data_IF_453620596527
#
_entry.id   IF_453620596527
#
_cell.length_a   1.000
_cell.length_b   1.000
_cell.length_c   1.000
_cell.angle_alpha   90.00
_cell.angle_beta   90.00
_cell.angle_gamma   90.00
#
_symmetry.space_group_name_H-M   'P 1'
#
loop_
_entity.id
_entity.type
_entity.pdbx_description
1 polymer ?
#
# COMPACT_ATOMS: atom_id res chain seq x y z
N UNK A 1 1.78 7.90 -16.07
CA UNK A 1 2.10 6.78 -16.48
C UNK A 1 2.66 5.10 -15.37
N UNK A 2 2.30 3.86 -15.56
CA UNK A 2 2.31 2.74 -14.98
C UNK A 2 3.97 2.00 -14.68
N UNK A 3 4.84 3.05 -14.66
CA UNK A 3 6.39 3.24 -14.75
C UNK A 3 7.39 3.00 -13.31
N UNK A 4 6.42 3.77 -12.13
CA UNK A 4 6.87 3.67 -10.88
C UNK A 4 6.92 2.46 -9.82
N UNK A 5 7.60 2.44 -9.22
CA UNK A 5 8.33 1.49 -8.33
C UNK A 5 7.69 1.89 -6.54
N UNK A 6 6.83 1.30 -5.92
CA UNK A 6 6.23 1.59 -4.88
C UNK A 6 6.47 0.70 -3.94
N UNK A 7 6.90 0.28 -2.49
CA UNK A 7 6.49 -0.48 -1.73
C UNK A 7 5.21 -0.07 -0.77
N UNK A 8 4.40 -1.07 -1.57
CA UNK A 8 3.13 -0.65 -0.10
C UNK A 8 3.31 -1.57 1.29
N UNK A 9 3.38 -0.90 2.17
CA UNK A 9 3.61 -1.95 3.78
C UNK A 9 2.20 -1.81 4.23
N UNK A 10 1.63 -3.53 4.55
CA UNK A 10 0.68 -3.63 4.99
C UNK A 10 0.61 -3.74 6.34
N UNK A 11 -0.41 -3.05 7.33
CA UNK A 11 0.26 -3.13 8.84
C UNK A 11 -0.87 -4.38 9.35
N UNK A 12 -0.15 -4.98 10.44
CA UNK A 12 -1.03 -5.63 10.91
C UNK A 12 -0.23 -6.20 12.68
N UNK A 13 -1.62 -6.13 13.73
CA UNK A 13 -0.85 -6.04 14.88
C UNK A 13 -1.61 -6.79 15.51
N UNK A 14 -0.75 -7.80 15.92
CA UNK A 14 -1.15 -9.70 16.72
C UNK A 14 -2.29 -9.63 17.93
N UNK A 15 -3.27 -10.05 17.85
CA UNK A 15 -4.04 -9.96 18.66
C UNK A 15 -3.61 -10.51 19.91
N UNK A 16 -2.83 -11.93 19.69
CA UNK A 16 -2.05 -12.75 20.64
C UNK A 16 -0.85 -11.37 21.82
N UNK A 17 -0.09 -11.27 20.89
CA UNK A 17 0.99 -10.67 21.59
C UNK A 17 1.20 -8.87 21.77
N UNK A 18 0.29 -8.38 20.94
CA UNK A 18 -0.18 -7.17 20.77
C UNK A 18 1.28 -6.13 19.67
N UNK A 19 2.07 -7.35 19.26
CA UNK A 19 3.39 -6.79 18.12
C UNK A 19 2.94 -6.74 16.99
N UNK A 20 3.14 -5.25 16.55
CA UNK A 20 3.00 -4.61 15.33
C UNK A 20 3.48 -4.52 14.27
N UNK A 21 3.99 -5.26 13.41
CA UNK A 21 4.37 -5.93 12.31
C UNK A 21 3.66 -5.07 10.77
N UNK A 22 4.87 -4.92 9.94
CA UNK A 22 4.52 -4.37 8.56
C UNK A 22 5.05 -5.12 7.31
N UNK A 23 4.27 -5.77 6.75
CA UNK A 23 4.16 -6.35 5.56
C UNK A 23 4.28 -6.10 4.16
N UNK A 24 5.60 -5.67 3.83
CA UNK A 24 5.96 -4.92 2.32
C UNK A 24 5.72 -5.75 1.00
N UNK A 25 4.95 -5.42 0.29
CA UNK A 25 4.79 -5.36 -1.22
C UNK A 25 5.55 -4.60 -2.37
N UNK A 26 6.79 -4.88 -2.82
CA UNK A 26 7.28 -4.17 -4.07
C UNK A 26 6.58 -4.65 -5.77
N UNK A 27 5.83 -3.12 -5.45
CA UNK A 27 4.93 -3.05 -7.43
C UNK A 27 5.38 -2.31 -7.93
N UNK A 28 5.97 -3.04 -9.14
CA UNK A 28 6.36 -2.07 -9.74
C UNK A 28 5.30 -1.78 -10.97
N UNK A 29 5.23 -0.94 -11.69
CA UNK A 29 4.28 -0.62 -12.76
C UNK A 29 3.38 -0.37 -12.27
N UNK A 30 3.31 0.83 -10.93
CA UNK A 30 2.52 1.80 -10.20
C UNK A 30 2.34 3.06 -11.39
N UNK A 31 1.34 3.66 -11.37
CA UNK A 31 1.18 5.48 -11.38
C UNK A 31 1.26 5.90 -9.80
N UNK A 32 2.41 6.60 -10.16
CA UNK A 32 2.65 7.51 -8.78
C UNK A 32 2.55 9.00 -9.01
N UNK A 33 1.41 10.13 -8.54
CA UNK A 33 1.46 11.66 -8.77
C UNK A 33 1.70 12.04 -7.40
N UNK A 34 2.69 12.78 -7.35
CA UNK A 34 3.08 13.37 -5.97
C UNK A 34 3.06 15.02 -6.30
N UNK A 35 1.99 15.73 -6.68
CA UNK A 35 1.68 16.49 -7.43
C UNK A 35 0.71 17.44 -6.30
N UNK A 36 0.79 18.40 -5.80
CA UNK A 36 -0.65 18.67 -4.81
C UNK A 36 -1.13 19.69 -5.95
N UNK A 37 -0.57 20.28 -6.45
CA UNK A 37 -1.60 20.66 -7.36
C UNK A 37 -2.38 20.38 -8.01
N UNK A 38 -2.02 19.13 -9.12
CA UNK A 38 -3.15 18.10 -9.56
C UNK A 38 -3.81 17.25 -8.75
N UNK A 39 -3.40 17.14 -7.60
CA UNK A 39 -4.62 16.30 -7.08
C UNK A 39 -5.52 17.37 -6.66
N UNK A 40 -5.09 18.90 -6.28
CA UNK A 40 -5.91 19.61 -5.60
C UNK A 40 -6.95 20.22 -7.02
N UNK A 41 -6.69 19.81 -7.97
CA UNK A 41 -7.31 20.18 -9.47
C UNK A 41 -8.31 19.26 -9.74
N UNK A 42 -8.07 17.62 -9.45
CA UNK A 42 -8.96 16.92 -9.17
C UNK A 42 -10.18 16.67 -8.21
N UNK A 43 -9.39 16.90 -7.25
CA UNK A 43 -10.24 16.50 -5.72
C UNK A 43 -10.60 18.11 -5.05
N UNK A 44 -10.83 19.03 -5.33
CA UNK A 44 -11.34 20.20 -5.29
C UNK A 44 -10.25 20.69 -4.09
N UNK A 45 -10.38 22.08 -3.77
CA UNK A 45 -9.26 22.98 -2.65
C UNK A 45 -9.41 22.43 -1.32
N UNK A 46 -10.52 21.30 -1.08
CA UNK A 46 -10.29 20.67 0.44
C UNK A 46 -9.36 19.45 0.40
N UNK A 47 -9.42 19.11 -0.41
CA UNK A 47 -8.42 18.14 -0.88
C UNK A 47 -6.52 18.57 -0.15
N UNK A 48 -6.79 17.76 0.94
CA UNK A 48 -5.27 17.50 1.49
C UNK A 48 -3.95 16.41 1.57
N UNK A 49 -4.57 15.55 0.13
CA UNK A 49 -3.49 14.67 0.07
C UNK A 49 -2.37 14.93 -0.86
N UNK A 50 -1.08 14.16 -0.81
CA UNK A 50 -0.25 14.96 -0.94
C UNK A 50 0.24 13.61 -2.49
N UNK A 51 -0.40 12.66 -2.43
CA UNK A 51 -0.21 11.59 -3.50
C UNK A 51 -1.81 11.29 -4.15
N UNK A 52 -1.34 10.39 -5.15
CA UNK A 52 -2.26 9.31 -5.75
C UNK A 52 -1.59 8.47 -6.54
N UNK A 53 -1.86 7.27 -6.03
CA UNK A 53 -1.50 6.01 -6.54
C UNK A 53 -2.32 5.33 -7.21
N UNK A 54 -1.86 4.84 -8.43
CA UNK A 54 -3.10 4.12 -9.27
C UNK A 54 -2.26 2.42 -9.48
N UNK A 55 -2.74 1.48 -9.14
CA UNK A 55 -2.25 0.36 -9.06
C UNK A 55 -3.42 -0.63 -10.04
N UNK A 56 -3.24 -1.22 -10.97
CA UNK A 56 -3.42 -2.15 -11.94
C UNK A 56 -3.76 -3.34 -11.32
N UNK A 57 -5.36 -4.10 -11.53
CA UNK A 57 -4.83 -5.50 -11.04
C UNK A 57 -5.78 -6.48 -12.51
N UNK A 58 -4.96 -8.27 -12.03
CA UNK A 58 -6.20 -9.22 -13.19
C UNK A 58 -6.86 -9.84 -12.07
N UNK A 59 -7.80 -10.47 -12.37
CA UNK A 59 -8.96 -11.42 -12.32
C UNK A 59 -8.22 -12.97 -12.82
N UNK A 60 -8.11 -13.41 -11.55
CA UNK A 60 -8.08 -14.87 -12.23
C UNK A 60 -8.53 -15.75 -11.30
N UNK A 61 -9.37 -16.95 -12.05
CA UNK A 61 -10.19 -17.77 -10.68
C UNK A 61 -11.25 -16.98 -10.22
N UNK A 62 -11.48 -15.78 -10.81
CA UNK A 62 -12.56 -15.29 -9.72
C UNK A 62 -12.15 -14.16 -8.58
N UNK A 63 -10.43 -14.53 -8.46
CA UNK A 63 -10.00 -13.49 -7.68
C UNK A 63 -9.08 -12.16 -7.86
N UNK A 64 -9.01 -11.14 -7.34
CA UNK A 64 -8.59 -10.19 -7.97
C UNK A 64 -6.95 -9.60 -7.47
N UNK A 65 -5.99 -10.27 -8.29
CA UNK A 65 -4.59 -10.12 -8.49
C UNK A 65 -3.74 -9.08 -8.69
N UNK A 66 -2.46 -8.91 -7.65
CA UNK A 66 -2.01 -7.49 -7.97
C UNK A 66 -0.48 -8.58 -8.41
N UNK A 67 0.05 -8.71 -9.52
CA UNK A 67 1.59 -8.88 -9.23
C UNK A 67 2.86 -8.35 -8.94
N UNK A 68 3.27 -8.92 -8.04
CA UNK A 68 4.41 -7.89 -7.92
C UNK A 68 5.62 -7.53 -8.85
N UNK A 69 6.85 -6.93 -8.10
CA UNK A 69 7.95 -6.54 -8.93
C UNK A 69 8.87 -8.02 -9.90
N UNK A 70 8.55 -9.04 -8.76
CA UNK A 70 8.91 -10.39 -8.89
C UNK A 70 8.37 -11.31 -9.91
N UNK A 71 7.01 -10.76 -10.29
CA UNK A 71 6.46 -11.38 -10.90
C UNK A 71 4.95 -12.74 -9.86
N UNK A 72 5.46 -12.30 -9.08
CA UNK A 72 4.58 -12.89 -7.50
C UNK A 72 3.56 -12.58 -7.44
N UNK A 73 2.20 -13.08 -7.79
CA UNK A 73 0.82 -13.06 -7.49
C UNK A 73 0.21 -13.03 -6.41
N UNK A 74 -0.18 -11.73 -5.83
CA UNK A 74 -0.68 -11.83 -4.72
C UNK A 74 -2.32 -11.51 -5.09
N UNK A 75 -2.93 -12.24 -4.49
CA UNK A 75 -4.42 -11.94 -4.39
C UNK A 75 -4.44 -10.47 -3.37
N UNK A 76 -5.38 -10.28 -3.79
CA UNK A 76 -6.05 -8.71 -2.92
C UNK A 76 -7.09 -9.15 -1.95
N UNK A 77 -7.18 -8.85 -0.37
CA UNK A 77 -8.45 -8.82 0.47
C UNK A 77 -8.56 -7.87 1.01
N UNK A 78 -9.83 -7.94 1.02
CA UNK A 78 -10.26 -6.66 1.25
C UNK A 78 -9.86 -6.09 3.19
N UNK A 79 -9.77 -5.38 3.68
CA UNK A 79 -8.86 -5.09 4.73
C UNK A 79 -9.45 -5.58 5.90
N UNK A 80 -10.83 -5.77 6.05
CA UNK A 80 -11.21 -6.45 7.26
C UNK A 80 -10.98 -7.83 7.44
N UNK A 81 -11.15 -8.38 6.15
CA UNK A 81 -10.59 -9.83 6.11
C UNK A 81 -9.09 -10.06 5.74
N UNK A 82 -8.55 -9.58 5.57
CA UNK A 82 -6.62 -9.36 5.59
C UNK A 82 -6.65 -9.64 6.67
N UNK A 83 -6.87 -8.55 8.13
CA UNK A 83 -6.56 -8.66 9.39
C UNK A 83 -6.92 -9.55 9.99
N UNK A 84 -8.09 -11.01 9.96
CA UNK A 84 -8.27 -12.29 9.96
C UNK A 84 -7.46 -13.24 9.91
N UNK A 85 -6.78 -12.77 8.94
CA UNK A 85 -5.28 -14.18 8.57
C UNK A 85 -4.34 -14.06 9.83
N UNK A 86 -3.27 -15.15 9.27
CA UNK A 86 -2.83 -15.96 10.45
C UNK A 86 -1.64 -15.94 9.26
N UNK A 87 -0.35 -16.05 10.17
CA UNK A 87 0.99 -16.65 9.22
C UNK A 87 1.04 -16.41 8.11
N UNK A 88 1.59 -16.89 6.97
CA UNK A 88 1.92 -16.63 5.83
C UNK A 88 1.16 -16.34 4.62
N UNK A 89 0.29 -16.34 5.49
CA UNK A 89 -0.90 -15.28 4.33
C UNK A 89 -1.63 -14.30 4.45
N UNK A 90 -0.66 -13.46 5.48
CA UNK A 90 -0.46 -12.20 5.69
C UNK A 90 0.42 -11.67 4.62
N UNK A 91 2.01 -11.95 4.04
CA UNK A 91 2.84 -12.04 3.88
C UNK A 91 2.14 -12.67 2.17
N UNK A 92 1.50 -13.64 2.02
CA UNK A 92 1.60 -13.46 0.59
C UNK A 92 0.36 -12.92 -0.24
N UNK A 93 -0.71 -12.41 0.55
CA UNK A 93 -1.56 -11.58 -0.06
C UNK A 93 -1.15 -10.16 0.47
N UNK A 94 -2.38 -8.84 -0.30
CA UNK A 94 -2.29 -7.53 -0.45
C UNK A 94 -3.76 -7.42 -0.18
N UNK A 95 -3.49 -5.97 0.68
CA UNK A 95 -4.61 -5.36 1.08
C UNK A 95 -4.24 -3.62 0.96
N UNK A 96 -5.05 -2.91 1.18
CA UNK A 96 -4.88 -1.24 1.00
C UNK A 96 -6.02 -1.02 2.22
N UNK A 97 -5.23 -0.28 2.72
CA UNK A 97 -6.37 0.32 4.22
C UNK A 97 -5.54 1.31 4.33
N UNK A 98 -6.25 2.59 5.01
CA UNK A 98 -5.78 3.61 6.05
C UNK A 98 -4.96 3.83 6.96
N UNK A 99 -4.56 1.95 7.44
CA UNK A 99 -3.87 2.31 8.55
C UNK A 99 -2.80 1.49 7.65
N UNK A 100 -2.08 1.57 6.51
CA UNK A 100 -1.60 0.98 5.65
C UNK A 100 -0.24 2.38 5.03
N UNK A 101 0.75 2.27 4.46
CA UNK A 101 1.44 3.36 4.17
C UNK A 101 2.04 3.00 2.62
N UNK A 102 2.50 4.14 1.52
CA UNK A 102 3.15 3.57 0.62
C UNK A 102 4.68 4.30 0.64
N UNK A 103 5.59 4.11 0.09
CA UNK A 103 6.39 4.59 -0.66
C UNK A 103 7.53 4.19 -1.66
N UNK A 104 7.51 5.17 -2.26
CA UNK A 104 7.79 5.56 -3.92
C UNK A 104 9.75 4.56 -3.54
N UNK A 105 9.98 3.72 -3.63
CA UNK A 105 10.90 3.06 -3.64
C UNK A 105 10.63 1.65 -3.43
N UNK A 106 11.98 0.24 -3.19
CA UNK A 106 11.89 -0.61 -3.32
C UNK A 106 13.00 -0.85 -1.88
N UNK A 107 11.59 -1.90 -0.98
CA UNK A 107 12.21 -1.79 0.22
C UNK A 107 12.72 -3.36 -0.10
N UNK A 108 13.91 -3.61 0.16
CA UNK A 108 14.59 -4.88 0.38
C UNK A 108 14.59 -5.88 1.39
N UNK A 109 14.18 -5.07 3.13
CA UNK A 109 14.12 -5.47 4.39
C UNK A 109 13.18 -7.01 4.75
N UNK A 110 12.24 -7.13 3.99
CA UNK A 110 11.11 -8.27 4.42
C UNK A 110 10.76 -7.47 5.47
N UNK A 111 10.22 -8.46 5.94
CA UNK A 111 9.00 -8.14 7.02
C UNK A 111 9.36 -7.11 8.31
N UNK A 112 8.10 -6.40 8.53
CA UNK A 112 9.46 -5.23 9.82
C UNK A 112 8.78 -5.75 10.88
N UNK A 113 9.36 -5.21 11.96
CA UNK A 113 8.71 -5.32 13.76
C UNK A 113 8.96 -3.93 14.33
N UNK A 114 7.43 -3.66 13.94
CA UNK A 114 7.29 -1.71 14.60
C UNK A 114 7.94 -1.41 15.69
N UNK A 115 7.62 -2.15 16.44
CA UNK A 115 8.72 -2.14 17.67
C UNK A 115 10.20 -2.20 17.86
N UNK A 116 10.43 -2.30 16.51
CA UNK A 116 12.47 -2.22 16.03
C UNK A 116 12.56 -0.77 16.17
N UNK A 117 11.71 0.32 15.79
CA UNK A 117 11.59 1.25 15.77
C UNK A 117 11.23 2.51 16.72
N UNK A 118 12.20 3.43 17.17
CA UNK A 118 11.89 3.77 18.77
C UNK A 118 10.57 4.84 18.49
N UNK A 119 9.89 5.31 17.41
CA UNK A 119 8.86 6.03 17.05
C UNK A 119 7.72 5.04 16.50
N UNK A 120 8.22 3.66 16.15
CA UNK A 120 7.39 3.23 14.86
C UNK A 120 7.83 3.25 13.55
N UNK A 121 7.93 2.43 12.46
CA UNK A 121 8.52 1.79 11.61
C UNK A 121 8.04 3.15 10.30
N UNK A 122 6.59 3.04 10.54
CA UNK A 122 6.04 4.41 9.71
C UNK A 122 6.78 5.90 9.76
N UNK A 123 6.72 6.26 11.55
CA UNK A 123 7.48 7.39 11.69
C UNK A 123 9.19 7.57 10.92
N UNK A 124 9.72 6.25 11.42
CA UNK A 124 11.14 5.93 10.79
C UNK A 124 11.25 6.62 9.46
N UNK A 125 10.40 6.24 8.33
CA UNK A 125 10.28 6.31 7.37
C UNK A 125 9.98 7.63 7.00
N UNK A 126 9.17 7.95 7.12
CA UNK A 126 8.68 9.63 7.19
C UNK A 126 9.42 10.48 7.37
N UNK A 127 10.66 10.27 8.54
CA UNK A 127 11.62 11.60 9.11
C UNK A 127 13.11 11.33 8.10
N UNK A 128 12.89 9.61 7.42
CA UNK A 128 14.61 9.62 6.72
C UNK A 128 14.51 9.30 5.54
N UNK A 129 13.28 9.41 4.75
CA UNK A 129 13.09 9.28 3.53
C UNK A 129 12.21 10.11 2.46
N UNK A 130 11.87 10.37 1.36
CA UNK A 130 11.26 11.06 0.49
C UNK A 130 10.09 10.23 0.11
N UNK A 131 9.03 10.75 -0.23
CA UNK A 131 8.04 9.93 -0.89
C UNK A 131 7.61 8.86 0.18
N UNK A 132 7.01 9.23 1.01
CA UNK A 132 6.50 8.06 1.85
C UNK A 132 4.82 8.93 2.26
N UNK A 133 3.93 8.14 2.56
CA UNK A 133 2.69 8.85 2.15
C UNK A 133 1.93 8.03 2.55
N UNK A 134 1.22 7.91 4.04
CA UNK A 134 0.10 7.58 4.73
C UNK A 134 -1.00 7.53 3.95
N UNK A 135 -1.49 6.41 3.24
CA UNK A 135 -3.01 6.44 2.89
C UNK A 135 -3.96 6.79 3.97
N UNK A 136 -4.78 7.47 3.08
CA UNK A 136 -6.34 8.05 3.76
C UNK A 136 -7.48 7.62 3.51
N UNK A 137 -7.29 7.06 1.95
CA UNK A 137 -8.71 6.80 1.27
C UNK A 137 -8.14 5.81 -0.15
N UNK A 138 -9.08 4.91 -0.15
CA UNK A 138 -8.37 3.92 -1.58
C UNK A 138 -10.42 3.57 -1.59
N UNK A 139 -10.34 3.72 -2.84
CA UNK A 139 -11.10 3.96 -4.17
C UNK A 139 -10.82 2.54 -5.10
N UNK A 140 -11.76 1.57 -5.47
CA UNK A 140 -12.21 0.60 -6.09
C UNK A 140 -12.55 -0.52 -5.49
N UNK A 141 -12.33 -1.81 -5.65
CA UNK A 141 -11.42 -2.30 -7.05
C UNK A 141 -12.54 -1.47 -8.38
N UNK A 142 -12.07 -0.87 -9.33
CA UNK A 142 -12.75 -0.20 -10.10
C UNK A 142 -13.00 -1.92 -11.38
N UNK A 143 -13.32 -1.48 -12.35
CA UNK A 143 -13.83 -2.72 -12.96
C UNK A 143 -13.88 -2.50 -14.22
N UNK A 144 -13.89 -1.11 -14.97
CA UNK A 144 -13.85 -0.73 -15.92
C UNK A 144 -12.68 -0.74 -16.62
N UNK A 145 -11.63 -0.07 -16.29
CA UNK A 145 -10.32 -0.26 -16.37
C UNK A 145 -9.85 -0.95 -14.72
N UNK A 146 -9.06 -2.17 -15.27
CA UNK A 146 -8.95 -2.59 -13.47
C UNK A 146 -7.54 -2.16 -12.86
N UNK A 147 -8.77 -1.49 -11.58
CA UNK A 147 -7.57 -0.92 -11.01
C UNK A 147 -7.88 -0.22 -9.50
N UNK A 148 -6.91 0.25 -8.59
CA UNK A 148 -7.08 0.84 -7.89
C UNK A 148 -6.52 2.20 -7.48
N UNK A 149 -6.90 3.15 -6.92
CA UNK A 149 -7.31 4.68 -6.69
C UNK A 149 -6.72 4.87 -5.44
N UNK A 150 -5.54 4.97 -4.96
CA UNK A 150 -5.17 5.52 -3.53
C UNK A 150 -4.87 6.83 -3.35
N UNK A 151 -5.02 7.45 -2.53
CA UNK A 151 -4.72 8.55 -1.86
C UNK A 151 -3.82 8.67 -0.60
N UNK A 152 -2.82 9.09 -0.73
CA UNK A 152 -2.10 9.37 0.44
C UNK A 152 -1.24 11.14 1.10
N UNK A 153 -0.89 10.87 2.47
CA UNK A 153 -0.19 12.33 2.60
C UNK A 153 0.65 12.37 3.21
#
# INVERSE_FOLDING_TARGET
MYSKTVTVFNYYESKTTGDAYWYPHVLSGADLIADKGAILKKYGPDATDNAQLHIRYAVQNGDITIADKDGKILPWVPPKEWKRQINNALEDTITFSDESFFWEGEWTGGTVTDGDYRSGFYQYMNENRDNVFKITSVGGPYTLIPHFEILGK
#
